data_IF_316885613576
#
_entry.id   IF_316885613576
#
_cell.length_a   1.000
_cell.length_b   1.000
_cell.length_c   1.000
_cell.angle_alpha   90.00
_cell.angle_beta   90.00
_cell.angle_gamma   90.00
#
_symmetry.space_group_name_H-M   'P 1'
#
loop_
_entity.id
_entity.type
_entity.pdbx_description
1 polymer ?
#
# COMPACT_ATOMS: atom_id res chain seq x y z
N UNK A 1 2.04 -20.44 -1.71
CA UNK A 1 0.43 -20.92 -1.00
C UNK A 1 -0.51 -19.69 -0.75
N UNK A 2 -1.54 -19.90 -1.36
CA UNK A 2 -2.61 -18.67 -1.22
C UNK A 2 -2.39 -17.84 0.07
N UNK A 3 -2.29 -16.58 -0.13
CA UNK A 3 -2.21 -15.24 1.16
C UNK A 3 -3.28 -14.85 1.72
N UNK A 4 -4.30 -15.35 1.47
CA UNK A 4 -5.37 -15.73 1.58
C UNK A 4 -6.45 -16.42 3.31
N UNK A 5 -6.49 -15.18 4.13
CA UNK A 5 -7.11 -15.35 5.37
C UNK A 5 -8.99 -14.88 5.56
N UNK A 6 -9.40 -15.94 6.26
CA UNK A 6 -11.11 -15.26 6.46
C UNK A 6 -10.37 -14.28 7.39
N UNK A 7 -11.52 -13.21 8.03
CA UNK A 7 -11.23 -12.73 9.02
C UNK A 7 -11.64 -12.64 10.39
N UNK A 8 -11.91 -14.29 10.58
CA UNK A 8 -12.12 -14.83 11.77
C UNK A 8 -11.00 -15.21 12.03
N UNK A 9 -9.94 -15.82 10.97
CA UNK A 9 -8.45 -16.54 11.15
C UNK A 9 -7.68 -15.75 11.33
N UNK A 10 -7.69 -14.30 10.45
CA UNK A 10 -6.77 -13.07 10.94
C UNK A 10 -6.73 -12.51 12.13
N UNK A 11 -8.43 -12.14 12.75
CA UNK A 11 -8.42 -11.74 14.30
C UNK A 11 -7.27 -12.87 15.17
N UNK A 12 -7.52 -13.97 15.23
CA UNK A 12 -6.73 -14.90 15.66
C UNK A 12 -5.30 -14.88 15.96
N UNK A 13 -4.85 -14.70 14.51
CA UNK A 13 -3.56 -15.00 14.30
C UNK A 13 -3.04 -13.99 13.45
N UNK A 14 -3.28 -12.69 14.29
CA UNK A 14 -3.11 -11.18 13.59
C UNK A 14 -1.52 -10.84 13.20
N UNK A 15 -0.29 -11.29 14.35
CA UNK A 15 0.99 -11.38 14.39
C UNK A 15 1.65 -12.22 13.07
N UNK A 16 0.69 -13.51 12.78
CA UNK A 16 1.88 -14.34 11.98
C UNK A 16 1.39 -14.13 10.35
N UNK A 17 -0.22 -12.77 10.65
CA UNK A 17 -0.41 -12.23 9.11
C UNK A 17 0.65 -11.05 9.11
N UNK A 18 0.83 -10.33 10.51
CA UNK A 18 1.57 -9.50 9.85
C UNK A 18 2.99 -9.87 9.43
N UNK A 19 3.58 -10.93 10.26
CA UNK A 19 4.98 -11.49 9.74
C UNK A 19 5.23 -11.59 8.55
N UNK A 20 4.06 -13.03 7.70
CA UNK A 20 3.94 -13.27 6.65
C UNK A 20 3.85 -12.08 5.37
N UNK A 21 3.05 -10.89 6.02
CA UNK A 21 3.05 -9.95 5.04
C UNK A 21 4.37 -9.04 5.11
N UNK A 22 5.14 -9.43 5.68
CA UNK A 22 6.96 -8.43 5.67
C UNK A 22 7.86 -9.64 5.28
N UNK A 23 7.37 -10.67 5.34
CA UNK A 23 8.52 -11.77 5.17
C UNK A 23 8.25 -12.82 3.56
N UNK A 24 6.85 -12.82 3.69
CA UNK A 24 6.04 -13.79 2.15
C UNK A 24 5.59 -12.91 1.17
N UNK A 25 5.65 -11.64 1.98
CA UNK A 25 4.90 -10.63 0.80
C UNK A 25 3.47 -10.34 1.18
N UNK A 26 2.65 -9.44 0.35
CA UNK A 26 1.25 -9.23 0.63
C UNK A 26 0.21 -10.53 0.98
N UNK A 27 -0.47 -10.12 2.11
CA UNK A 27 -1.26 -11.03 2.49
C UNK A 27 -3.24 -10.40 2.54
N UNK A 28 -4.22 -10.95 2.24
CA UNK A 28 -5.29 -10.97 1.33
C UNK A 28 -6.29 -11.14 2.76
N UNK A 29 -7.18 -10.76 3.15
CA UNK A 29 -8.23 -11.04 4.26
C UNK A 29 -9.55 -10.95 2.93
N UNK A 30 -10.27 -12.21 3.78
CA UNK A 30 -11.40 -12.07 3.30
C UNK A 30 -12.79 -11.56 4.59
N UNK A 31 -13.95 -11.56 4.03
CA UNK A 31 -14.74 -11.24 4.94
C UNK A 31 -16.27 -12.24 3.72
N UNK A 32 -16.59 -13.40 4.72
CA UNK A 32 -17.62 -14.11 3.51
C UNK A 32 -17.05 -14.47 2.29
N UNK A 33 -15.98 -14.91 1.86
CA UNK A 33 -15.02 -15.33 0.84
C UNK A 33 -14.94 -14.22 0.27
N UNK A 34 -15.42 -12.82 0.20
CA UNK A 34 -15.28 -11.66 -0.93
C UNK A 34 -14.22 -11.02 0.21
N UNK A 35 -12.83 -10.65 -0.70
CA UNK A 35 -11.57 -9.95 -0.20
C UNK A 35 -11.90 -8.52 -0.09
N UNK A 36 -11.63 -8.05 1.38
CA UNK A 36 -11.96 -6.94 1.87
C UNK A 36 -10.76 -5.97 2.16
N UNK A 37 -9.39 -6.25 2.59
CA UNK A 37 -8.36 -5.98 3.02
C UNK A 37 -7.42 -6.16 2.18
N UNK A 38 -6.63 -5.85 2.30
CA UNK A 38 -5.15 -6.62 1.59
C UNK A 38 -4.27 -5.61 2.52
N UNK A 39 -3.04 -6.49 3.51
CA UNK A 39 -2.00 -6.27 3.64
C UNK A 39 -0.67 -6.12 3.50
N UNK A 40 0.30 -5.08 3.41
CA UNK A 40 1.56 -4.93 2.35
C UNK A 40 2.25 -4.22 3.68
N UNK A 41 3.49 -5.13 3.67
CA UNK A 41 4.49 -4.66 4.78
C UNK A 41 5.03 -3.13 4.34
N UNK A 42 5.63 -2.12 5.08
CA UNK A 42 5.76 -0.84 4.95
C UNK A 42 7.01 -0.64 4.49
N UNK A 43 7.63 -1.73 4.57
CA UNK A 43 9.52 -1.80 4.38
C UNK A 43 9.97 -2.48 3.12
N UNK A 44 10.15 -1.76 2.33
CA UNK A 44 11.57 -2.22 1.29
C UNK A 44 12.22 -0.61 0.81
N UNK A 45 11.44 0.01 0.72
CA UNK A 45 12.11 1.31 -0.04
C UNK A 45 11.53 3.21 0.26
N UNK A 46 11.16 3.15 1.60
CA UNK A 46 10.95 4.31 2.96
C UNK A 46 12.59 4.23 3.29
N UNK A 47 13.77 4.89 1.99
CA UNK A 47 15.09 5.49 2.48
C UNK A 47 15.12 5.89 1.12
N UNK A 48 15.65 7.29 1.39
CA UNK A 48 16.58 7.82 0.31
C UNK A 48 15.25 8.62 -0.94
N UNK A 49 14.96 10.07 -1.01
CA UNK A 49 15.38 11.10 -1.77
C UNK A 49 14.19 10.98 -3.04
N UNK A 50 13.26 12.04 -2.78
CA UNK A 50 13.76 13.56 -3.42
C UNK A 50 14.63 13.28 -4.71
N UNK A 51 14.03 13.25 -6.14
CA UNK A 51 14.56 13.67 -7.42
C UNK A 51 14.73 11.59 -7.78
N UNK A 52 13.61 12.15 -9.14
CA UNK A 52 14.40 12.19 -10.41
C UNK A 52 15.07 10.42 -10.28
N UNK A 53 14.03 10.08 -11.63
CA UNK A 53 14.49 8.99 -12.57
C UNK A 53 15.20 7.87 -11.82
N UNK A 54 14.43 6.44 -12.01
CA UNK A 54 14.39 5.01 -12.50
C UNK A 54 15.27 4.18 -10.49
N UNK A 55 14.12 3.96 -10.43
CA UNK A 55 14.29 2.97 -9.33
C UNK A 55 14.12 1.26 -9.39
N UNK A 56 14.36 0.10 -9.54
CA UNK A 56 13.77 -0.87 -9.61
C UNK A 56 12.74 -1.18 -8.59
N UNK A 57 11.51 -1.44 -8.81
CA UNK A 57 10.66 -1.76 -7.94
C UNK A 57 10.60 -3.10 -7.26
N UNK A 58 10.76 -3.04 -6.12
CA UNK A 58 10.36 -4.26 -5.65
C UNK A 58 8.75 -4.33 -5.06
N UNK A 59 8.40 -5.22 -6.10
CA UNK A 59 6.60 -4.96 -6.26
C UNK A 59 6.07 -5.42 -5.08
N UNK A 60 5.94 -4.83 -3.92
CA UNK A 60 5.89 -4.41 -2.94
C UNK A 60 3.72 -4.94 -2.97
N UNK A 61 3.86 -5.14 -4.08
CA UNK A 61 2.07 -5.18 -4.59
C UNK A 61 0.77 -4.42 -4.35
N UNK A 62 1.43 -3.34 -3.53
CA UNK A 62 0.41 -2.19 -3.19
C UNK A 62 0.27 -1.29 -4.48
N UNK A 63 1.58 -0.91 -5.13
CA UNK A 63 2.08 -0.27 -6.67
C UNK A 63 1.30 -0.93 -7.65
N UNK A 64 1.28 -2.43 -7.67
CA UNK A 64 0.85 -3.14 -8.31
C UNK A 64 -0.53 -3.12 -8.48
N UNK A 65 -1.47 -3.21 -7.25
CA UNK A 65 -2.93 -2.94 -6.79
C UNK A 65 -3.55 -1.62 -7.31
N UNK A 66 -2.60 -0.62 -7.07
CA UNK A 66 -3.28 0.83 -7.58
C UNK A 66 -2.89 0.85 -9.20
N UNK A 67 -2.00 0.10 -9.95
CA UNK A 67 -1.80 -0.26 -11.52
C UNK A 67 -2.96 -1.03 -11.42
N UNK A 68 -3.75 -1.46 -11.20
CA UNK A 68 -5.52 -2.24 -11.35
C UNK A 68 -6.46 -1.75 -11.21
N UNK A 69 -6.46 -0.22 -10.62
CA UNK A 69 -7.31 0.65 -10.38
C UNK A 69 -8.11 1.27 -11.78
N UNK A 70 -9.35 1.02 -12.02
CA UNK A 70 -10.22 1.75 -12.88
C UNK A 70 -9.87 2.94 -13.27
N UNK A 71 -9.53 2.60 -14.17
CA UNK A 71 -8.52 4.22 -15.36
C UNK A 71 -9.92 4.59 -15.35
N UNK A 72 -9.72 6.31 -14.56
CA UNK A 72 -10.65 6.98 -15.26
C UNK A 72 -10.75 7.13 -17.05
N UNK A 73 -11.63 7.07 -17.83
CA UNK A 73 -12.02 7.40 -18.96
C UNK A 73 -11.72 9.05 -19.63
N UNK A 74 -10.52 9.43 -20.29
CA UNK A 74 -10.19 10.93 -20.01
C UNK A 74 -9.37 11.38 -19.16
N UNK A 75 -8.71 10.76 -18.45
CA UNK A 75 -7.88 11.15 -17.95
C UNK A 75 -7.49 11.74 -16.82
N UNK A 76 -6.71 11.68 -15.15
CA UNK A 76 -7.01 12.46 -14.17
C UNK A 76 -7.30 13.99 -14.50
N UNK A 77 -8.42 14.27 -13.50
CA UNK A 77 -8.50 16.00 -13.60
C UNK A 77 -7.40 16.90 -13.22
N UNK A 78 -6.73 17.82 -13.12
CA UNK A 78 -5.91 18.86 -13.19
C UNK A 78 -6.31 19.04 -11.40
N UNK A 79 -5.53 18.25 -10.68
CA UNK A 79 -5.13 18.47 -9.44
C UNK A 79 -5.12 19.56 -9.34
N UNK A 80 -5.32 20.20 -8.26
CA UNK A 80 -5.02 21.59 -7.82
C UNK A 80 -3.81 21.80 -6.99
N UNK A 81 -2.23 22.06 -7.27
CA UNK A 81 -1.61 22.07 -6.57
C UNK A 81 -1.73 22.84 -5.58
N UNK A 82 -1.32 22.42 -4.33
CA UNK A 82 -1.96 23.22 -3.11
C UNK A 82 -0.43 24.23 -2.63
N UNK A 83 -0.67 25.35 -3.55
CA UNK A 83 0.23 26.42 -3.46
C UNK A 83 0.24 27.29 -2.13
N UNK A 84 -0.85 26.54 -1.32
CA UNK A 84 -1.18 27.26 0.36
C UNK A 84 0.37 27.18 0.87
N UNK A 85 0.62 29.37 1.39
CA UNK A 85 1.93 29.79 1.80
C UNK A 85 1.38 28.91 3.41
N UNK A 86 0.93 28.26 3.49
CA UNK A 86 0.80 27.37 5.01
C UNK A 86 2.01 26.95 5.66
N UNK A 87 2.59 27.03 6.91
CA UNK A 87 3.43 26.54 7.26
C UNK A 87 3.38 24.64 7.03
N UNK A 88 4.06 23.89 6.83
CA UNK A 88 3.29 22.37 7.47
C UNK A 88 3.52 22.21 8.66
N UNK A 89 2.25 21.57 8.92
CA UNK A 89 1.57 21.31 10.23
C UNK A 89 2.62 20.40 11.06
N UNK A 90 3.78 20.18 10.43
CA UNK A 90 4.87 19.69 11.15
C UNK A 90 6.13 19.68 10.44
N UNK A 91 6.83 20.18 11.87
CA UNK A 91 8.24 20.48 11.19
C UNK A 91 8.63 21.91 11.56
N UNK A 92 8.76 22.26 12.48
CA UNK A 92 9.69 23.69 12.83
C UNK A 92 10.51 22.92 14.10
N UNK A 93 12.09 22.61 13.66
CA UNK A 93 12.83 22.00 14.99
C UNK A 93 13.00 20.10 14.43
#
# INVERSE_FOLDING_TARGET
MPAVWQVQQAKNHFSELIERAVSEGPQTITRHGRPVVRVVAVDATTDEAQSTGKSPRVDDGFVEFLLTAPRVEGGLPEMPRDISTRPPLFGDE
#
